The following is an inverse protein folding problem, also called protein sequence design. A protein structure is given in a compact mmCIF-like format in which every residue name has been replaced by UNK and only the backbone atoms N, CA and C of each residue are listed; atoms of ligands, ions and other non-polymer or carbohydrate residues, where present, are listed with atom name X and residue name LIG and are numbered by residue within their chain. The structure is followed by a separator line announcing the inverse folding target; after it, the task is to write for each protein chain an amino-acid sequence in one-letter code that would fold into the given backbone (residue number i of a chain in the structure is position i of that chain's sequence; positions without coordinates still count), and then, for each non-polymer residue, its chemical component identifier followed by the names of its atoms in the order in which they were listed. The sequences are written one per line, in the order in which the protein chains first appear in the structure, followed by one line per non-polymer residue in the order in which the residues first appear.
data_IF_485079444732
#
_entry.id   IF_485079444732
#
_cell.length_a   1.000
_cell.length_b   1.000
_cell.length_c   1.000
_cell.angle_alpha   90.00
_cell.angle_beta   90.00
_cell.angle_gamma   90.00
#
_symmetry.space_group_name_H-M   'P 1'
#
loop_
_entity.id
_entity.type
_entity.pdbx_description
1 polymer ?
#
# COMPACT_ATOMS: atom_id res chain seq x y z
N UNK A 1 8.27 19.12 11.66
CA UNK A 1 6.97 19.81 11.91
C UNK A 1 6.96 19.61 13.68
N UNK A 2 6.43 18.32 13.84
CA UNK A 2 7.03 17.93 14.94
C UNK A 2 7.05 18.66 16.10
N UNK A 3 8.61 18.40 15.46
CA UNK A 3 9.62 19.27 16.92
C UNK A 3 9.25 21.14 16.86
N UNK A 4 8.33 21.27 15.96
CA UNK A 4 7.99 22.70 16.32
C UNK A 4 7.00 22.39 17.57
N UNK A 5 5.74 21.81 17.27
CA UNK A 5 4.75 21.17 18.16
C UNK A 5 5.29 21.06 19.36
N UNK A 6 6.46 20.56 19.63
CA UNK A 6 7.14 19.80 21.45
C UNK A 6 7.84 21.04 21.59
N UNK A 7 8.41 22.49 20.81
CA UNK A 7 8.37 23.07 21.44
C UNK A 7 7.67 24.38 22.31
N UNK A 8 6.60 24.44 21.95
CA UNK A 8 5.27 25.36 21.47
C UNK A 8 4.05 25.14 22.61
N UNK A 9 4.37 24.19 23.69
CA UNK A 9 3.77 23.23 23.93
C UNK A 9 2.19 23.64 23.40
N UNK A 10 2.01 22.80 22.42
CA UNK A 10 0.77 23.43 21.68
C UNK A 10 -0.24 22.14 22.13
N UNK A 11 -1.30 22.31 22.30
CA UNK A 11 -2.38 21.65 22.76
C UNK A 11 -2.58 20.42 21.77
N UNK A 12 -3.17 19.03 22.43
CA UNK A 12 -3.27 17.89 22.17
C UNK A 12 -4.27 18.37 20.78
N UNK A 13 -5.05 19.32 20.83
CA UNK A 13 -6.14 19.78 19.75
C UNK A 13 -5.18 19.99 18.31
N UNK A 14 -4.23 20.30 18.18
CA UNK A 14 -3.51 21.13 16.82
C UNK A 14 -2.51 19.57 16.46
N UNK A 15 -2.81 19.04 17.47
CA UNK A 15 -1.74 17.26 16.80
C UNK A 15 -2.83 17.06 16.00
N UNK A 16 -4.30 16.79 16.93
CA UNK A 16 -5.28 16.15 15.86
C UNK A 16 -5.47 17.22 14.53
N UNK A 17 -5.60 17.89 14.61
CA UNK A 17 -5.87 19.16 13.23
C UNK A 17 -4.94 18.89 12.19
N UNK A 18 -3.79 18.55 12.57
CA UNK A 18 -3.08 17.56 11.62
C UNK A 18 -2.54 16.72 11.01
N UNK A 19 -2.95 15.74 11.78
CA UNK A 19 -3.22 14.03 11.57
C UNK A 19 -4.20 13.41 11.01
N UNK A 20 -5.50 14.17 11.06
CA UNK A 20 -6.26 13.88 10.70
C UNK A 20 -6.27 14.31 8.98
N UNK A 21 -6.17 15.73 8.63
CA UNK A 21 -5.86 15.31 6.79
C UNK A 21 -4.71 15.00 6.65
N UNK A 22 -3.99 14.41 7.14
CA UNK A 22 -3.01 13.24 6.76
C UNK A 22 -3.67 12.14 6.49
N UNK A 23 -4.18 11.24 7.29
CA UNK A 23 -5.15 9.87 7.37
C UNK A 23 -5.84 10.32 6.06
N UNK A 24 -6.78 11.14 5.99
CA UNK A 24 -7.78 11.00 5.21
C UNK A 24 -6.89 10.89 3.50
N UNK A 25 -6.22 12.06 3.48
CA UNK A 25 -5.02 11.86 2.39
C UNK A 25 -4.38 10.72 1.96
N UNK A 26 -4.37 10.20 2.75
CA UNK A 26 -3.82 8.26 3.03
C UNK A 26 -4.63 7.51 2.54
N UNK A 27 -5.91 7.29 2.68
CA UNK A 27 -7.14 6.95 2.27
C UNK A 27 -7.49 7.22 1.06
N UNK A 28 -7.30 8.35 0.65
CA UNK A 28 -7.70 8.50 0.05
C UNK A 28 -6.51 7.93 -1.79
N UNK A 29 -5.82 7.65 -1.44
CA UNK A 29 -5.29 7.23 -2.17
C UNK A 29 -4.94 5.78 -2.07
N UNK A 30 -5.10 4.84 -0.59
CA UNK A 30 -4.80 3.43 -1.17
C UNK A 30 -6.41 2.89 -1.45
N UNK A 31 -7.45 3.71 -1.17
CA UNK A 31 -8.49 3.18 -1.25
C UNK A 31 -8.87 2.76 -2.92
N UNK A 32 -8.31 3.55 -3.91
CA UNK A 32 -8.52 2.83 -5.35
C UNK A 32 -7.87 2.32 -6.04
N UNK A 33 -6.27 2.11 -5.21
CA UNK A 33 -5.57 0.73 -5.52
C UNK A 33 -5.73 -0.67 -5.32
N UNK A 34 -6.57 -0.50 -3.56
CA UNK A 34 -6.78 -1.66 -3.35
C UNK A 34 -8.41 -2.18 -4.40
N UNK A 35 -9.04 -1.38 -4.18
CA UNK A 35 -10.04 -1.42 -5.67
C UNK A 35 -9.62 -2.22 -7.00
N UNK A 36 -8.77 -1.66 -7.44
CA UNK A 36 -8.23 -1.84 -8.56
C UNK A 36 -7.89 -3.50 -8.79
N UNK A 37 -6.73 -3.49 -7.38
CA UNK A 37 -6.30 -4.92 -7.42
C UNK A 37 -7.57 -6.07 -6.87
N UNK A 38 -8.34 -5.45 -6.15
CA UNK A 38 -9.58 -6.27 -6.11
C UNK A 38 -10.51 -7.01 -7.29
N UNK A 39 -10.64 -5.95 -8.35
CA UNK A 39 -11.42 -6.25 -9.86
C UNK A 39 -10.39 -7.53 -10.03
N UNK A 40 -9.47 -6.91 -10.12
CA UNK A 40 -8.45 -7.88 -10.98
C UNK A 40 -7.84 -9.45 -10.41
N UNK A 41 -7.95 -9.14 -8.93
CA UNK A 41 -7.85 -10.69 -8.03
C UNK A 41 -9.40 -11.33 -8.51
N UNK A 42 -10.45 -10.80 -8.74
CA UNK A 42 -11.70 -11.48 -8.69
C UNK A 42 -11.99 -12.27 -10.08
N UNK A 43 -11.32 -10.99 -10.91
CA UNK A 43 -11.32 -11.69 -12.86
C UNK A 43 -10.49 -13.29 -12.91
N UNK A 44 -9.50 -12.94 -12.32
CA UNK A 44 -8.74 -14.67 -11.89
C UNK A 44 -8.56 -15.42 -11.18
N UNK A 45 -9.62 -15.12 -10.26
CA UNK A 45 -10.07 -15.81 -9.51
C UNK A 45 -8.90 -16.43 -8.40
N UNK A 46 -8.04 -14.92 -8.30
CA UNK A 46 -7.24 -15.19 -7.06
C UNK A 46 -7.15 -14.96 -5.93
N UNK A 47 -7.50 -15.75 -5.39
CA UNK A 47 -7.66 -15.62 -3.47
C UNK A 47 -6.89 -15.39 -2.51
N UNK A 48 -5.68 -15.40 -3.10
CA UNK A 48 -4.68 -15.05 -2.05
C UNK A 48 -4.46 -13.41 -1.79
N UNK A 49 -4.52 -12.80 -3.38
CA UNK A 49 -4.80 -11.34 -3.49
C UNK A 49 -5.67 -11.04 -3.34
N UNK A 50 -6.69 -11.74 -2.83
CA UNK A 50 -8.13 -11.09 -2.55
C UNK A 50 -7.73 -10.72 -0.76
N UNK A 51 -7.12 -11.59 -0.32
CA UNK A 51 -6.93 -12.07 1.14
C UNK A 51 -6.19 -10.76 1.25
N UNK A 52 -4.71 -10.79 0.49
CA UNK A 52 -4.19 -9.84 0.72
C UNK A 52 -4.61 -8.37 0.95
N UNK A 53 -5.10 -8.19 0.27
CA UNK A 53 -5.87 -6.81 0.09
C UNK A 53 -6.96 -6.79 1.05
N UNK A 54 -7.68 -7.40 2.13
CA UNK A 54 -8.08 -7.53 2.97
C UNK A 54 -6.57 -6.86 4.33
N UNK A 55 -6.18 -8.05 4.21
CA UNK A 55 -5.15 -7.59 5.51
C UNK A 55 -4.05 -6.58 4.81
N UNK A 56 -4.10 -6.04 3.83
CA UNK A 56 -3.21 -4.82 3.59
C UNK A 56 -4.44 -3.61 4.49
N UNK A 57 -5.73 -3.74 3.79
CA UNK A 57 -6.47 -2.35 4.27
C UNK A 57 -6.56 -2.83 6.33
N UNK A 58 -6.89 -3.65 6.60
CA UNK A 58 -6.84 -4.04 7.88
C UNK A 58 -5.29 -3.33 9.09
N UNK A 59 -4.57 -3.95 8.00
CA UNK A 59 -3.02 -3.08 8.62
C UNK A 59 -2.84 -1.50 8.33
N UNK A 60 -3.34 -0.69 7.18
CA UNK A 60 -3.16 0.26 7.01
C UNK A 60 -4.38 1.27 8.35
N UNK A 61 -5.52 0.49 8.53
CA UNK A 61 -6.12 1.38 9.40
C UNK A 61 -5.42 1.41 10.71
N UNK A 62 -4.58 -0.16 11.38
CA UNK A 62 -4.10 -0.23 12.07
C UNK A 62 -3.28 0.59 12.32
N UNK A 63 -1.80 0.63 11.39
CA UNK A 63 -1.36 1.83 11.27
C UNK A 63 -1.60 2.94 11.83
N UNK A 64 -3.04 3.63 10.97
CA UNK A 64 -3.34 5.12 11.36
C UNK A 64 -4.19 5.16 12.42
N UNK A 65 -4.42 4.61 13.08
CA UNK A 65 -5.17 4.39 14.44
C UNK A 65 -3.46 4.33 15.58
N UNK A 66 -3.13 3.65 15.55
CA UNK A 66 -1.59 3.70 16.28
C UNK A 66 -0.96 5.05 16.36
N UNK A 67 -0.81 5.70 15.09
CA UNK A 67 -0.59 7.23 14.81
C UNK A 67 -1.21 8.43 15.85
N UNK A 68 -2.49 8.05 15.63
CA UNK A 68 -3.42 8.79 16.71
C UNK A 68 -2.71 9.17 18.26
N UNK A 69 -2.03 7.89 18.78
CA UNK A 69 -1.71 7.44 20.05
C UNK A 69 -0.29 8.22 20.36
N UNK A 70 0.42 7.99 19.21
CA UNK A 70 1.79 8.58 19.67
C UNK A 70 1.64 10.01 20.31
N UNK A 71 2.48 10.02 21.16
CA UNK A 71 2.85 11.56 21.80
C UNK A 71 3.98 12.28 20.92
N UNK A 72 3.43 13.31 20.66
CA UNK A 72 4.18 14.86 20.42
C UNK A 72 5.19 15.44 21.74
N UNK A 73 6.03 14.60 22.89
CA UNK A 73 6.81 14.83 23.73
C UNK A 73 7.89 14.79 23.44
N UNK A 74 8.81 15.75 22.39
CA UNK A 74 9.87 16.74 22.64
C UNK A 74 11.46 15.43 22.53
N UNK A 75 11.43 14.54 23.38
CA UNK A 75 12.01 13.09 23.23
C UNK A 75 11.12 11.80 23.32
N UNK A 76 11.89 11.67 21.30
CA UNK A 76 10.71 10.19 21.59
C UNK A 76 11.07 9.01 22.48
N UNK A 77 10.16 8.73 22.90
CA UNK A 77 9.91 7.76 24.00
C UNK A 77 10.72 6.45 23.55
N UNK A 78 11.51 5.75 24.55
CA UNK A 78 11.91 4.09 24.03
C UNK A 78 10.39 3.11 23.42
N UNK A 79 9.32 3.69 24.46
CA UNK A 79 8.31 3.31 24.05
C UNK A 79 7.81 3.37 22.19
N UNK A 80 7.75 4.82 22.19
CA UNK A 80 7.27 5.02 20.68
C UNK A 80 7.89 4.59 19.11
N UNK A 81 9.33 4.59 20.05
CA UNK A 81 10.83 3.91 19.10
C UNK A 81 10.22 2.46 18.87
N UNK A 82 9.78 1.68 19.90
CA UNK A 82 9.47 0.38 19.77
C UNK A 82 8.22 -0.06 19.13
N UNK A 83 6.66 1.51 19.10
CA UNK A 83 5.90 0.69 18.34
C UNK A 83 5.85 1.34 16.95
N UNK A 84 6.75 2.19 16.77
CA UNK A 84 7.32 2.80 15.21
C UNK A 84 7.62 1.77 14.60
N UNK A 85 9.10 1.02 15.22
CA UNK A 85 9.51 -0.45 14.78
C UNK A 85 8.61 -1.57 15.03
N UNK A 86 7.75 -1.91 15.71
CA UNK A 86 6.60 -2.52 14.99
C UNK A 86 5.57 -2.60 13.95
N UNK A 87 5.67 -1.17 14.04
CA UNK A 87 4.46 -0.78 12.84
C UNK A 87 5.33 -0.83 11.59
N UNK A 88 6.60 -0.70 11.55
CA UNK A 88 6.87 -0.66 9.94
C UNK A 88 7.14 -1.92 9.93
N UNK A 89 7.48 -3.37 10.86
CA UNK A 89 7.63 -4.69 10.52
C UNK A 89 6.14 -5.14 9.99
N UNK A 90 5.16 -4.81 10.96
CA UNK A 90 3.65 -4.92 10.19
C UNK A 90 3.44 -4.33 8.29
N UNK A 91 3.36 -3.34 8.76
CA UNK A 91 3.64 -2.95 7.41
C UNK A 91 4.50 -3.41 6.10
N UNK A 92 5.62 -3.75 6.35
CA UNK A 92 6.74 -4.76 5.15
C UNK A 92 6.04 -6.10 5.41
N UNK A 93 4.98 -6.50 6.11
CA UNK A 93 4.38 -7.94 6.03
C UNK A 93 3.08 -7.32 5.07
N UNK A 94 2.71 -6.23 5.64
CA UNK A 94 1.79 -5.86 4.57
C UNK A 94 1.82 -5.84 2.73
N UNK A 95 3.03 -5.29 3.04
CA UNK A 95 3.75 -5.27 1.18
C UNK A 95 4.19 -6.60 0.88
N UNK A 96 4.80 -7.48 1.48
CA UNK A 96 5.17 -8.86 1.25
C UNK A 96 3.87 -9.83 0.54
N UNK A 97 3.02 -9.71 1.46
CA UNK A 97 1.89 -10.84 0.92
C UNK A 97 1.19 -9.84 0.29
N UNK A 98 0.89 -8.36 -0.36
CA UNK A 98 0.79 -7.99 -1.41
C UNK A 98 0.90 -8.16 -2.67
N UNK A 99 2.46 -8.11 -2.31
CA UNK A 99 3.75 -8.46 -3.32
C UNK A 99 3.05 -9.87 -3.92
N UNK A 100 3.28 -11.18 -2.86
CA UNK A 100 2.96 -12.39 -3.19
C UNK A 100 1.61 -12.30 -4.10
N UNK A 101 0.54 -11.73 -3.41
CA UNK A 101 -0.88 -12.05 -4.33
C UNK A 101 -0.81 -10.96 -5.69
N UNK A 102 -0.01 -9.97 -6.31
CA UNK A 102 0.37 -9.91 -7.27
C UNK A 102 1.04 -10.62 -8.21
N UNK A 103 1.93 -11.39 -7.63
CA UNK A 103 3.00 -12.40 -8.17
C UNK A 103 2.36 -13.50 -8.95
N UNK A 104 1.07 -14.21 -8.34
CA UNK A 104 0.67 -14.78 -8.85
C UNK A 104 -0.03 -14.18 -9.86
N UNK A 105 -0.27 -13.31 -10.22
CA UNK A 105 -1.03 -12.91 -11.58
C UNK A 105 -0.06 -13.14 -12.78
N UNK A 106 1.14 -13.02 -12.61
CA UNK A 106 2.21 -14.03 -13.62
C UNK A 106 1.76 -14.45 -14.60
N UNK A 107 1.26 -16.12 -14.15
CA UNK A 107 0.46 -16.56 -15.35
C UNK A 107 -1.07 -15.66 -16.15
N UNK A 108 -1.15 -14.70 -16.00
CA UNK A 108 -2.20 -14.56 -16.43
C UNK A 108 -2.26 -13.00 -17.12
N UNK A 109 -0.99 -12.56 -16.52
CA UNK A 109 -0.72 -10.92 -16.78
C UNK A 109 1.12 -10.85 -17.27
N UNK A 110 1.54 -12.14 -17.34
CA UNK A 110 2.74 -12.04 -18.15
C UNK A 110 3.92 -11.07 -16.98
N UNK A 111 4.69 -10.70 -17.29
CA UNK A 111 5.87 -10.38 -16.81
C UNK A 111 5.88 -9.16 -15.78
N UNK A 112 4.73 -8.27 -16.71
CA UNK A 112 4.58 -6.52 -15.51
C UNK A 112 3.79 -7.02 -14.39
N UNK A 113 3.11 -8.37 -13.84
CA UNK A 113 2.63 -8.24 -13.28
C UNK A 113 3.52 -9.31 -11.94
N UNK A 114 4.88 -10.02 -12.28
CA UNK A 114 5.63 -10.49 -11.82
C UNK A 114 6.86 -9.09 -11.21
N UNK A 115 7.28 -8.31 -12.07
CA UNK A 115 8.50 -6.74 -11.98
C UNK A 115 7.47 -6.48 -10.85
N UNK A 116 6.29 -5.89 -10.72
CA UNK A 116 5.78 -5.00 -9.87
C UNK A 116 5.35 -5.99 -8.45
N UNK A 117 5.23 -7.20 -8.97
CA UNK A 117 5.01 -7.93 -7.68
C UNK A 117 6.20 -8.48 -6.53
N UNK A 118 7.29 -8.42 -7.66
CA UNK A 118 8.95 -8.59 -6.67
C UNK A 118 9.31 -7.38 -6.61
N UNK A 119 9.62 -6.44 -6.49
CA UNK A 119 9.57 -4.95 -6.32
C UNK A 119 8.74 -4.75 -4.97
N UNK A 120 6.99 -5.29 -4.77
CA UNK A 120 6.88 -4.81 -3.98
C UNK A 120 7.32 -6.18 -2.40
N UNK A 121 7.47 -7.30 -3.07
CA UNK A 121 8.09 -8.42 -1.99
C UNK A 121 9.49 -7.87 -1.77
N UNK A 122 10.74 -6.96 -2.41
CA UNK A 122 11.82 -6.56 -2.30
C UNK A 122 11.49 -5.36 -0.97
N UNK A 123 10.34 -4.35 -1.06
CA UNK A 123 10.09 -3.35 -0.11
C UNK A 123 9.23 -3.98 0.90
N UNK A 124 8.81 -5.27 1.11
CA UNK A 124 8.65 -5.40 2.57
C UNK A 124 9.61 -5.93 3.18
N UNK A 125 10.57 -6.63 2.71
CA UNK A 125 11.86 -6.93 3.24
C UNK A 125 12.71 -6.19 3.62
N UNK A 126 12.65 -5.08 3.11
CA UNK A 126 13.93 -3.62 3.54
C UNK A 126 12.75 -3.31 4.63
N UNK A 127 11.53 -2.99 4.27
CA UNK A 127 10.68 -2.47 5.75
C UNK A 127 10.38 -3.21 6.95
N UNK A 128 11.03 -4.69 6.70
CA UNK A 128 10.78 -5.94 7.80
C UNK A 128 12.28 -5.68 8.56
N UNK A 129 13.72 -5.53 8.10
CA UNK A 129 14.49 -5.42 8.30
C UNK A 129 15.24 -4.41 9.09
N UNK A 130 14.80 -3.75 8.93
CA UNK A 130 14.46 -2.14 10.03
C UNK A 130 15.94 -1.70 9.35
N UNK A 131 17.11 -1.98 9.25
CA UNK A 131 17.84 -1.26 8.64
C UNK A 131 17.82 -0.85 7.50
N UNK A 132 17.12 -0.98 6.32
CA UNK A 132 16.74 -0.49 5.15
C UNK A 132 15.80 0.31 5.64
N UNK A 133 15.03 0.31 6.71
CA UNK A 133 13.76 0.71 6.41
C UNK A 133 13.51 2.42 5.79
N UNK A 134 14.72 3.18 5.69
CA UNK A 134 14.66 4.60 5.05
C UNK A 134 14.72 4.55 3.64
N UNK A 135 15.17 3.35 2.94
CA UNK A 135 15.29 3.21 1.41
C UNK A 135 13.60 2.40 1.20
N UNK A 136 12.94 1.57 2.05
CA UNK A 136 11.93 1.41 1.76
C UNK A 136 10.90 2.06 1.77
N UNK A 137 10.68 3.24 2.69
CA UNK A 137 10.00 4.72 2.40
C UNK A 137 10.44 5.80 1.28
N UNK A 138 11.62 5.46 0.91
CA UNK A 138 11.70 6.20 -0.41
C UNK A 138 11.35 5.68 -1.35
N UNK A 139 11.44 4.53 -1.55
CA UNK A 139 11.20 3.30 -2.34
C UNK A 139 9.74 3.13 -2.84
N UNK A 140 8.49 3.75 -2.07
CA UNK A 140 7.10 3.79 -2.15
C UNK A 140 6.63 4.65 -3.42
N UNK A 141 7.18 6.07 -3.74
CA UNK A 141 6.59 6.59 -4.49
C UNK A 141 7.05 6.18 -6.06
N UNK A 142 7.97 5.50 -6.29
CA UNK A 142 8.28 4.88 -7.44
C UNK A 142 7.55 3.42 -7.81
N UNK A 143 7.07 3.03 -6.26
CA UNK A 143 6.64 1.68 -6.35
C UNK A 143 5.23 2.04 -6.69
N UNK A 144 4.41 2.96 -6.09
CA UNK A 144 3.05 3.93 -6.61
C UNK A 144 2.62 3.90 -7.69
N UNK A 145 3.74 4.71 -8.45
CA UNK A 145 4.06 4.93 -9.69
C UNK A 145 4.16 3.71 -10.32
N UNK A 146 4.48 2.89 -10.49
CA UNK A 146 4.48 1.21 -11.27
C UNK A 146 3.39 0.13 -11.16
N UNK A 147 2.57 0.70 -9.72
CA UNK A 147 1.28 0.25 -9.32
C UNK A 147 0.29 0.73 -10.19
N UNK A 148 0.51 2.23 -10.48
CA UNK A 148 -0.53 2.58 -11.27
C UNK A 148 -0.38 2.40 -12.92
N UNK A 149 0.74 2.29 -13.57
CA UNK A 149 1.21 1.85 -14.80
C UNK A 149 0.65 0.45 -14.90
N UNK A 150 0.50 -0.62 -14.03
CA UNK A 150 -0.02 -1.38 -14.10
C UNK A 150 -1.32 -2.56 -13.71
N UNK A 151 -1.63 -1.47 -13.56
CA UNK A 151 -3.48 -1.22 -13.19
C UNK A 151 -4.09 -0.79 -14.01
N UNK A 152 -3.89 0.37 -14.66
CA UNK A 152 -3.83 0.88 -16.15
C UNK A 152 -3.68 0.13 -17.28
N UNK A 153 -2.60 -0.56 -17.59
CA UNK A 153 -2.16 -1.42 -18.23
C UNK A 153 -3.18 -2.61 -18.37
N UNK A 154 -3.49 -3.24 -17.06
CA UNK A 154 -4.10 -4.53 -17.37
C UNK A 154 -5.55 -4.26 -17.39
N UNK A 155 -6.05 -2.83 -17.07
CA UNK A 155 -7.44 -2.60 -17.27
C UNK A 155 -7.68 -1.73 -18.96
N UNK A 156 -6.81 -1.69 -19.80
CA UNK A 156 -7.21 -1.42 -20.98
C UNK A 156 -6.91 -2.59 -21.97
N UNK A 157 -6.09 -3.64 -21.28
CA UNK A 157 -5.96 -4.98 -21.80
C UNK A 157 -7.17 -5.99 -21.33
N UNK A 158 -7.95 -5.17 -20.53
CA UNK A 158 -9.55 -6.26 -20.60
C UNK A 158 -10.38 -5.57 -21.60
N UNK A 159 -10.60 -3.93 -21.44
CA UNK A 159 -10.84 -3.33 -22.17
C UNK A 159 -10.86 -3.73 -23.89
N UNK A 160 -9.50 -3.91 -24.48
CA UNK A 160 -9.63 -4.24 -25.48
C UNK A 160 -9.56 -6.35 -25.99
N UNK A 161 -9.62 -6.58 -24.67
CA UNK A 161 -10.07 -8.45 -25.02
C UNK A 161 -12.17 -8.17 -25.26
N UNK A 162 -12.60 -7.45 -24.61
CA UNK A 162 -14.01 -7.32 -24.64
C UNK A 162 -14.40 -6.97 -26.40
N UNK A 163 -13.72 -5.80 -26.76
CA UNK A 163 -14.37 -5.14 -27.50
C UNK A 163 -13.71 -5.71 -28.92
N UNK A 164 -12.46 -6.45 -28.97
CA UNK A 164 -12.46 -7.88 -29.84
C UNK A 164 -13.58 -9.18 -29.69
N UNK A 165 -13.84 -9.27 -29.06
CA UNK A 165 -14.96 -10.63 -28.76
C UNK A 165 -16.59 -9.73 -29.38
N UNK A 166 -16.55 -8.92 -29.09
CA UNK A 166 -17.99 -7.93 -29.71
C UNK A 166 -17.98 -8.01 -31.05
N UNK A 167 -16.41 -8.08 -31.81
CA UNK A 167 -16.80 -7.59 -33.44
C UNK A 167 -16.28 -9.42 -33.95
N UNK A 168 -16.10 -9.97 -33.25
CA UNK A 168 -16.07 -11.68 -33.56
C UNK A 168 -17.43 -12.29 -33.58
N UNK A 169 -17.86 -11.59 -32.62
CA UNK A 169 -19.26 -12.33 -32.65
C UNK A 169 -20.57 -11.38 -33.99
N UNK A 170 -20.08 -10.49 -34.54
CA UNK A 170 -20.59 -9.46 -35.07
C UNK A 170 -20.61 -9.49 -36.42
N UNK A 171 -19.59 -10.56 -36.65
CA UNK A 171 -19.25 -10.75 -38.24
C UNK A 171 -20.26 -12.60 -38.45
N UNK A 172 -20.46 -12.99 -38.09
CA UNK A 172 -21.14 -14.05 -38.32
C UNK A 172 -22.87 -13.63 -38.54
#
# INVERSE_FOLDING_TARGET
MEVYFTTHKVSGFWLLVFRIPYVILFFLFVIPFLKGYKIIAQKFNNTLLINAIYIYFGIAILISFATFFMKSNGFIGALEIAIGVFLMMIFGVGELIMGLGILRLKENLGSFAQVTGVVKIVNGIMAITLILWFVALFLIIPILILETFFLNDTFKTFKDSITRDDKAHSLK
#
